data_IF_764669329052
#
_entry.id   IF_764669329052
#
_cell.length_a   1.000
_cell.length_b   1.000
_cell.length_c   1.000
_cell.angle_alpha   90.00
_cell.angle_beta   90.00
_cell.angle_gamma   90.00
#
_symmetry.space_group_name_H-M   'P 1'
#
loop_
_entity.id
_entity.type
_entity.pdbx_description
1 polymer ?
#
# COMPACT_ATOMS: atom_id res chain seq x y z
N UNK A 1 -9.59 19.68 -12.13
CA UNK A 1 -9.59 18.99 -10.95
C UNK A 1 -8.43 19.22 -10.35
N UNK A 2 -8.86 19.24 -9.07
CA UNK A 2 -7.14 18.63 -8.12
C UNK A 2 -6.32 17.92 -8.07
N UNK A 3 -5.61 17.79 -8.08
CA UNK A 3 -4.38 16.82 -7.37
C UNK A 3 -4.93 16.06 -5.97
N UNK A 4 -4.93 14.71 -5.99
CA UNK A 4 -4.84 14.26 -4.80
C UNK A 4 -4.12 14.91 -3.28
N UNK A 5 -4.64 15.15 -2.22
CA UNK A 5 -4.07 15.74 -1.65
C UNK A 5 -3.36 14.43 -0.67
N UNK A 6 -1.68 14.56 0.05
CA UNK A 6 -1.36 13.80 0.49
C UNK A 6 -1.71 14.00 2.00
N UNK A 7 -1.79 13.15 2.89
CA UNK A 7 -2.29 13.32 4.01
C UNK A 7 -0.97 12.89 5.76
N UNK A 8 -0.77 13.22 6.85
CA UNK A 8 -0.03 12.39 7.25
C UNK A 8 -0.19 10.24 7.36
N UNK A 9 -1.12 10.19 7.12
CA UNK A 9 -1.34 8.92 7.16
C UNK A 9 -1.23 8.17 5.73
N UNK A 10 -1.07 9.08 4.30
CA UNK A 10 -0.64 8.82 3.24
C UNK A 10 0.55 8.35 4.00
N UNK A 11 1.82 9.15 4.44
CA UNK A 11 2.98 9.12 4.81
C UNK A 11 2.85 7.85 5.65
N UNK A 12 2.40 7.70 6.39
CA UNK A 12 2.47 6.60 7.37
C UNK A 12 2.69 4.87 6.71
N UNK A 13 1.31 4.87 6.04
CA UNK A 13 0.91 3.65 5.25
C UNK A 13 2.01 3.01 4.51
N UNK A 14 2.47 4.26 3.69
CA UNK A 14 3.59 3.75 2.24
C UNK A 14 4.43 3.49 3.19
N UNK A 15 5.25 4.39 3.83
CA UNK A 15 6.60 4.00 5.05
C UNK A 15 6.12 2.14 5.55
N UNK A 16 5.02 1.99 6.45
CA UNK A 16 4.55 0.82 6.26
C UNK A 16 4.38 -0.54 4.90
N UNK A 17 4.29 -0.24 3.66
CA UNK A 17 3.82 -0.87 2.61
C UNK A 17 5.51 -1.31 2.17
N UNK A 18 6.13 -0.07 1.85
CA UNK A 18 8.07 -0.18 1.46
C UNK A 18 8.96 -1.10 3.03
N UNK A 19 8.42 -0.92 4.34
CA UNK A 19 9.10 -1.32 5.27
C UNK A 19 9.03 -2.90 5.20
N UNK A 20 7.29 -3.01 5.40
CA UNK A 20 7.13 -4.55 5.06
C UNK A 20 7.69 -5.28 4.28
N UNK A 21 7.91 -4.39 3.11
CA UNK A 21 8.45 -5.24 1.86
C UNK A 21 10.16 -5.64 1.71
N UNK A 22 11.02 -5.15 3.24
CA UNK A 22 12.16 -5.27 3.08
C UNK A 22 12.57 -4.14 2.38
N UNK A 23 12.30 -2.85 1.69
CA UNK A 23 12.69 -1.32 0.72
C UNK A 23 12.97 -2.10 0.01
N UNK A 24 12.30 -3.31 -0.34
CA UNK A 24 12.22 -3.68 -2.13
C UNK A 24 11.05 -3.86 -2.83
N UNK A 25 11.08 -3.97 -4.09
CA UNK A 25 10.10 -3.88 -5.24
C UNK A 25 9.96 -5.31 -5.24
N UNK A 26 8.47 -5.72 -4.76
CA UNK A 26 7.45 -6.71 -4.84
C UNK A 26 7.69 -7.43 -6.07
N UNK A 27 7.74 -6.69 -7.50
CA UNK A 27 7.79 -7.49 -8.28
C UNK A 27 9.38 -7.83 -9.30
N UNK A 28 10.40 -6.94 -9.32
CA UNK A 28 11.02 -7.22 -9.85
C UNK A 28 12.30 -7.43 -8.81
N UNK A 29 12.15 -7.47 -7.35
CA UNK A 29 13.17 -7.38 -6.23
C UNK A 29 14.37 -6.19 -6.21
N UNK A 30 14.39 -5.62 -6.66
CA UNK A 30 15.63 -4.64 -6.57
C UNK A 30 15.61 -3.98 -5.03
N UNK A 31 16.39 -3.92 -4.34
CA UNK A 31 16.42 -3.36 -2.47
C UNK A 31 16.53 -2.12 -2.80
N UNK A 32 16.03 -1.13 -2.24
CA UNK A 32 16.32 0.20 -1.86
C UNK A 32 16.73 0.51 -0.29
N UNK A 33 17.61 1.43 -0.03
CA UNK A 33 17.78 1.38 1.37
C UNK A 33 16.78 2.31 1.58
N UNK A 34 16.60 1.76 3.26
CA UNK A 34 15.55 2.76 4.20
C UNK A 34 15.69 4.19 3.98
N UNK A 35 14.38 4.91 3.46
CA UNK A 35 14.62 6.55 2.88
C UNK A 35 15.15 6.92 1.18
N UNK A 36 14.90 5.55 0.59
CA UNK A 36 15.36 5.43 -0.94
C UNK A 36 14.01 6.00 -1.32
N UNK A 37 13.03 6.61 -1.15
CA UNK A 37 11.21 6.67 -1.25
C UNK A 37 11.64 7.48 -2.86
N UNK A 38 12.87 8.04 -2.95
CA UNK A 38 12.49 8.43 -4.84
C UNK A 38 12.18 7.19 -5.72
N UNK A 39 12.93 6.39 -5.59
CA UNK A 39 12.83 5.32 -6.28
C UNK A 39 12.35 4.30 -6.41
N UNK A 40 11.75 3.72 -5.13
CA UNK A 40 10.93 3.09 -4.40
C UNK A 40 9.41 3.43 -3.61
N UNK A 41 8.36 3.25 -4.46
CA UNK A 41 7.17 3.74 -4.75
C UNK A 41 5.88 2.89 -3.36
N UNK A 42 4.80 3.51 -3.07
CA UNK A 42 3.75 2.98 -2.79
C UNK A 42 2.55 2.83 -3.73
N UNK A 43 2.61 1.92 -4.35
CA UNK A 43 1.53 1.63 -5.56
C UNK A 43 0.18 1.33 -5.25
N UNK A 44 -0.71 2.08 -5.56
CA UNK A 44 -2.10 1.71 -5.23
C UNK A 44 -2.79 1.02 -6.74
N UNK A 45 -3.24 -0.05 -6.47
CA UNK A 45 -4.06 -0.66 -7.64
C UNK A 45 -5.22 0.29 -8.25
N UNK A 46 -6.11 0.55 -7.40
CA UNK A 46 -6.92 1.58 -7.06
C UNK A 46 -6.59 2.92 -6.91
N UNK A 47 -7.09 3.86 -7.57
CA UNK A 47 -6.10 5.63 -7.05
C UNK A 47 -6.66 5.60 -5.76
N UNK A 48 -6.02 6.66 -5.26
CA UNK A 48 -5.84 7.37 -3.60
C UNK A 48 -7.47 7.94 -3.64
N UNK A 49 -8.22 8.49 -4.74
CA UNK A 49 -9.20 8.82 -5.04
C UNK A 49 -10.27 8.11 -4.11
N UNK A 50 -10.08 6.60 -3.99
CA UNK A 50 -11.22 5.05 -3.55
C UNK A 50 -10.99 5.46 -2.10
N UNK A 51 -11.60 6.14 -1.37
CA UNK A 51 -11.34 6.54 0.17
C UNK A 51 -11.49 5.20 0.92
N UNK A 52 -12.37 4.34 0.51
CA UNK A 52 -12.75 3.24 0.76
C UNK A 52 -11.82 2.51 1.06
N UNK A 53 -10.93 2.25 0.46
CA UNK A 53 -9.39 1.18 0.33
C UNK A 53 -8.45 2.05 0.06
N UNK A 54 -7.95 3.52 0.37
CA UNK A 54 -6.98 4.02 0.09
C UNK A 54 -5.90 3.43 1.57
N UNK A 55 -6.27 2.95 1.99
CA UNK A 55 -5.60 2.53 3.07
C UNK A 55 -5.14 0.81 3.37
N UNK A 56 -6.46 0.15 2.57
CA UNK A 56 -6.15 -1.29 2.65
C UNK A 56 -4.78 -1.71 1.91
N UNK A 57 -4.06 -2.55 2.74
CA UNK A 57 -3.15 -3.07 2.51
C UNK A 57 -3.22 -4.01 1.57
N UNK A 58 -4.09 -4.58 1.12
CA UNK A 58 -4.41 -5.49 -0.32
C UNK A 58 -4.43 -4.55 -2.01
N UNK A 59 -4.97 -3.03 -1.43
CA UNK A 59 -4.76 -2.28 -2.75
C UNK A 59 -3.26 -1.51 -2.84
N UNK A 60 -2.36 -2.07 -2.10
CA UNK A 60 -1.15 -1.14 -2.01
C UNK A 60 0.14 -2.03 -1.98
N UNK A 61 1.44 -2.47 -3.03
CA UNK A 61 2.00 -2.85 -2.93
C UNK A 61 3.80 -2.02 -3.23
N UNK A 62 4.65 -2.45 -2.35
CA UNK A 62 6.50 -1.66 -3.03
C UNK A 62 6.73 -1.92 -4.32
N UNK A 63 6.61 -0.98 -5.36
CA UNK A 63 7.25 -0.88 -6.42
C UNK A 63 8.18 -0.23 -6.99
N UNK A 64 9.46 -0.50 -7.65
CA UNK A 64 10.30 0.59 -8.08
C UNK A 64 9.72 1.78 -9.09
N UNK A 65 9.99 2.83 -8.63
CA UNK A 65 9.89 3.70 -10.42
C UNK A 65 9.60 2.57 -11.76
N UNK A 66 10.33 1.72 -12.23
CA UNK A 66 10.40 1.00 -13.52
C UNK A 66 9.49 -0.08 -13.40
N UNK A 67 8.59 -0.28 -12.32
CA UNK A 67 7.59 -1.16 -12.12
C UNK A 67 6.77 -0.78 -11.92
N UNK A 68 6.42 0.29 -11.51
CA UNK A 68 4.97 1.13 -10.73
C UNK A 68 4.89 1.59 -12.76
N UNK A 69 5.96 2.61 -12.95
CA UNK A 69 5.39 2.92 -14.46
C UNK A 69 5.34 1.47 -15.39
N UNK A 70 5.69 1.19 -15.65
CA UNK A 70 5.21 -0.48 -16.02
C UNK A 70 3.70 -0.87 -16.11
N UNK A 71 3.66 -0.80 -14.69
CA UNK A 71 2.25 -1.77 -14.81
C UNK A 71 1.18 -0.98 -14.89
N UNK A 72 1.54 0.60 -14.61
CA UNK A 72 0.80 1.38 -14.87
C UNK A 72 0.16 1.75 -16.61
N UNK A 73 1.24 1.52 -17.02
CA UNK A 73 0.80 1.70 -18.42
C UNK A 73 0.25 0.31 -19.10
N UNK A 74 0.58 -0.68 -18.60
CA UNK A 74 -0.29 -2.07 -19.03
C UNK A 74 -1.29 -2.55 -17.85
N UNK A 75 -2.53 -1.87 -17.58
CA UNK A 75 -3.22 -2.30 -16.55
C UNK A 75 -3.89 -3.59 -16.87
N UNK A 76 -3.85 -4.25 -17.99
CA UNK A 76 -3.88 -5.75 -17.69
C UNK A 76 -2.79 -6.38 -17.28
N UNK A 77 -1.67 -6.23 -17.29
CA UNK A 77 -0.69 -7.07 -16.48
C UNK A 77 -0.72 -6.71 -15.24
N UNK A 78 -1.33 -5.51 -14.78
CA UNK A 78 -1.13 -5.26 -13.50
C UNK A 78 -2.26 -5.73 -12.40
N UNK A 79 -3.92 -5.93 -13.21
CA UNK A 79 -4.24 -6.79 -13.14
C UNK A 79 -3.60 -8.49 -12.81
N UNK A 80 -3.08 -8.52 -13.71
CA UNK A 80 -2.17 -10.46 -13.58
C UNK A 80 -1.94 -10.41 -12.69
N UNK A 81 -1.42 -9.22 -12.51
CA UNK A 81 0.08 -9.51 -11.17
C UNK A 81 -0.76 -9.64 -9.71
N UNK A 82 -1.41 -8.63 -9.48
CA UNK A 82 -2.37 -8.45 -8.36
C UNK A 82 -3.04 -9.70 -8.46
N UNK A 83 -3.93 -10.24 -8.94
CA UNK A 83 -4.50 -11.51 -9.18
C UNK A 83 -3.97 -13.21 -8.35
N UNK A 84 -2.59 -12.72 -9.31
CA UNK A 84 -1.72 -14.03 -8.83
C UNK A 84 -1.12 -13.95 -7.25
N UNK A 85 -1.33 -12.66 -6.94
CA UNK A 85 -0.72 -12.14 -4.94
C UNK A 85 -2.17 -13.02 -4.66
N UNK A 86 -3.53 -11.99 -4.82
CA UNK A 86 -4.13 -12.11 -3.93
C UNK A 86 -5.43 -13.25 -4.67
N UNK A 87 -5.89 -13.80 -5.30
CA UNK A 87 -6.60 -14.17 -6.14
C UNK A 87 -8.28 -13.42 -6.96
N UNK A 88 -9.00 -14.38 -7.43
CA UNK A 88 -9.91 -13.64 -7.60
C UNK A 88 -11.27 -13.02 -6.88
N UNK A 89 -11.23 -13.43 -5.41
CA UNK A 89 -12.54 -13.40 -4.42
C UNK A 89 -12.07 -12.34 -3.62
N UNK A 90 -10.51 -12.08 -3.62
CA UNK A 90 -10.02 -11.23 -2.72
C UNK A 90 -10.21 -9.74 -3.77
N UNK A 91 -10.35 -10.11 -4.98
CA UNK A 91 -10.05 -8.66 -5.57
C UNK A 91 -11.29 -8.07 -6.22
N UNK A 92 -12.39 -9.03 -6.09
CA UNK A 92 -13.79 -8.54 -6.13
C UNK A 92 -14.14 -7.96 -4.85
N UNK A 93 -13.72 -8.23 -3.73
CA UNK A 93 -13.76 -8.08 -2.41
C UNK A 93 -13.48 -6.24 -2.14
N UNK A 94 -11.90 -6.23 -2.70
CA UNK A 94 -10.96 -4.96 -3.13
C UNK A 94 -12.24 -3.99 -3.83
N UNK A 95 -12.58 -4.39 -5.28
CA UNK A 95 -13.71 -4.04 -5.73
C UNK A 95 -14.76 -3.22 -5.15
N UNK A 96 -15.78 -4.32 -4.65
CA UNK A 96 -16.83 -3.90 -4.16
C UNK A 96 -16.17 -2.50 -2.66
N UNK A 97 -15.29 -2.59 -1.62
CA UNK A 97 -14.87 -1.78 -0.94
C UNK A 97 -14.84 -0.74 -1.88
N UNK A 98 -14.00 -0.42 -2.41
CA UNK A 98 -13.86 0.90 -3.63
C UNK A 98 -14.80 1.76 -3.67
N UNK A 99 -15.95 0.87 -4.37
CA UNK A 99 -16.86 1.26 -4.81
C UNK A 99 -17.92 1.63 -3.48
N UNK A 100 -17.62 1.63 -2.37
CA UNK A 100 -18.51 1.64 -1.00
C UNK A 100 -18.35 3.43 -0.94
N UNK A 101 -18.90 3.69 -1.10
CA UNK A 101 -19.07 5.46 -0.48
C UNK A 101 -19.23 5.38 0.93
N UNK A 102 -19.74 5.14 1.24
CA UNK A 102 -19.88 5.10 3.23
C UNK A 102 -19.01 4.68 3.91
N UNK A 103 -18.02 3.56 3.52
CA UNK A 103 -16.63 3.29 3.69
C UNK A 103 -15.84 4.76 3.43
N UNK A 104 -15.69 5.15 2.51
CA UNK A 104 -14.78 6.21 1.97
C UNK A 104 -15.07 7.53 2.36
N UNK A 105 -16.61 8.00 3.06
CA UNK A 105 -16.88 8.58 4.22
C UNK A 105 -16.42 8.69 5.68
N UNK A 106 -16.10 7.29 6.13
CA UNK A 106 -15.54 7.00 7.11
C UNK A 106 -13.94 7.40 7.16
N UNK A 107 -13.71 6.43 6.45
CA UNK A 107 -11.75 6.81 6.44
C UNK A 107 -11.96 8.08 6.27
N UNK A 108 -12.77 9.03 6.00
CA UNK A 108 -12.25 10.58 5.84
C UNK A 108 -12.75 10.90 7.05
N UNK A 109 -13.25 10.64 8.22
CA UNK A 109 -13.19 10.98 9.11
C UNK A 109 -12.36 10.67 10.16
N UNK A 110 -11.81 9.40 9.80
CA UNK A 110 -11.13 8.50 10.40
C UNK A 110 -9.40 8.91 10.19
N UNK A 111 -9.09 9.73 9.60
CA UNK A 111 -7.55 9.86 8.73
C UNK A 111 -6.91 9.94 10.00
N UNK A 112 -7.09 10.85 11.08
CA UNK A 112 -5.92 11.02 12.02
C UNK A 112 -5.88 9.45 12.96
N UNK A 113 -6.65 8.77 13.17
CA UNK A 113 -6.66 7.50 13.65
C UNK A 113 -6.18 6.60 12.77
N UNK A 114 -6.40 6.43 11.71
CA UNK A 114 -5.63 5.80 10.24
C UNK A 114 -4.00 5.60 10.25
N UNK A 115 -3.66 7.57 10.78
CA UNK A 115 -2.38 7.91 11.07
C UNK A 115 -1.42 7.31 11.68
N UNK A 116 -2.82 7.36 12.39
CA UNK A 116 -1.79 6.66 14.10
C UNK A 116 -1.41 5.34 14.34
N UNK A 117 -2.89 4.27 13.54
CA UNK A 117 -2.69 2.98 13.28
C UNK A 117 -1.49 2.97 12.63
N UNK A 118 -1.16 3.33 11.61
CA UNK A 118 0.06 3.04 10.56
C UNK A 118 1.31 3.58 10.97
N UNK A 119 1.66 4.52 12.19
CA UNK A 119 2.68 4.34 12.95
C UNK A 119 2.68 3.82 13.49
N UNK A 120 1.89 3.33 14.25
CA UNK A 120 2.37 2.22 15.29
C UNK A 120 2.49 0.71 14.84
N UNK A 121 2.32 0.28 13.41
CA UNK A 121 2.14 -0.35 12.66
C UNK A 121 3.67 -0.38 12.50
N UNK A 122 4.18 0.85 11.91
CA UNK A 122 5.51 1.03 11.51
C UNK A 122 6.37 0.56 12.76
N UNK A 123 6.35 1.11 13.59
CA UNK A 123 7.42 0.49 14.86
C UNK A 123 7.18 -0.74 15.45
N UNK A 124 6.10 -1.34 15.01
CA UNK A 124 5.86 -2.98 15.23
C UNK A 124 6.40 -3.62 14.17
N UNK A 125 6.65 -3.23 12.86
CA UNK A 125 7.48 -3.81 11.74
C UNK A 125 9.07 -3.74 12.27
N UNK A 126 9.51 -2.35 12.69
CA UNK A 126 10.66 -1.89 12.51
C UNK A 126 11.49 -2.86 13.87
N UNK A 127 10.74 -3.19 14.80
CA UNK A 127 11.25 -3.58 15.72
C UNK A 127 10.72 -5.64 15.53
N UNK A 128 10.43 -6.06 14.81
CA UNK A 128 10.72 -7.15 14.27
C UNK A 128 11.95 -7.12 13.00
N UNK A 129 12.33 -6.43 12.82
CA UNK A 129 13.21 -6.62 11.89
C UNK A 129 14.69 -6.08 12.96
N UNK A 130 14.71 -5.33 13.86
CA UNK A 130 15.59 -5.55 14.93
C UNK A 130 15.89 -6.79 15.70
N UNK A 131 14.45 -7.79 16.06
CA UNK A 131 14.31 -8.78 16.60
C UNK A 131 15.03 -9.67 15.21
N UNK A 132 14.97 -9.42 14.36
CA UNK A 132 16.19 -10.94 13.38
C UNK A 132 14.61 -11.48 12.69
N UNK A 133 14.07 -10.87 12.46
CA UNK A 133 12.33 -11.03 11.16
C UNK A 133 13.28 -10.90 9.92
N UNK A 134 13.06 -11.42 9.22
CA UNK A 134 13.91 -11.42 7.60
C UNK A 134 12.34 -11.56 6.89
N UNK A 135 12.22 -11.37 5.66
CA UNK A 135 11.38 -11.80 4.33
C UNK A 135 10.44 -10.34 4.27
N UNK A 136 8.78 -11.01 3.79
CA UNK A 136 7.87 -9.58 3.88
C UNK A 136 6.49 -10.25 4.95
N UNK A 137 6.98 -8.78 6.17
CA UNK A 137 5.95 -9.13 7.23
C UNK A 137 4.69 -8.94 6.67
N UNK A 138 3.54 -9.51 7.35
CA UNK A 138 2.05 -8.74 7.30
C UNK A 138 1.82 -7.77 8.11
N UNK A 139 1.02 -7.05 7.62
CA UNK A 139 0.65 -5.37 8.11
C UNK A 139 -0.71 -5.75 8.44
N UNK A 140 -1.23 -5.37 10.19
CA UNK A 140 -2.80 -5.40 10.18
C UNK A 140 -3.53 -4.34 9.36
N UNK A 141 -4.06 -4.55 8.72
CA UNK A 141 -4.73 -3.50 7.90
C UNK A 141 -5.83 -2.20 8.54
N UNK A 142 -5.95 -1.01 8.21
CA UNK A 142 -6.86 -0.30 8.91
C UNK A 142 -8.26 -1.18 8.78
N UNK A 143 -8.34 -1.69 7.59
CA UNK A 143 -9.57 -1.91 6.80
C UNK A 143 -9.65 -3.54 5.37
#
# INVERSE_FOLDING_TARGET
>A
MGAIKRTPADKAFSDCIRSAAEWSCERCHTYYPEGGRMGLHCSHYHGRGKWGIRFCVENAESLCYGCHQYLGAHPYLHTDHKMNIHGQAAMDILREKANDTSLGRMAKREVKFIAKHYREEFKRIHQLRLDGVIGKIEINSWS
#
